data_IF_842272583900
#
_entry.id   IF_842272583900
#
_cell.length_a   1.000
_cell.length_b   1.000
_cell.length_c   1.000
_cell.angle_alpha   90.00
_cell.angle_beta   90.00
_cell.angle_gamma   90.00
#
_symmetry.space_group_name_H-M   'P 1'
#
loop_
_entity.id
_entity.type
_entity.pdbx_description
1 polymer ?
#
# COMPACT_ATOMS: atom_id res chain seq x y z
N UNK A 1 22.72 -25.78 -0.29
CA UNK A 1 21.66 -25.33 0.16
C UNK A 1 21.70 -23.89 -0.21
N UNK A 2 20.65 -23.31 -0.78
CA UNK A 2 20.63 -21.86 -0.85
C UNK A 2 19.75 -21.54 0.96
N UNK A 3 20.59 -20.28 1.44
CA UNK A 3 20.23 -20.06 2.58
C UNK A 3 19.36 -18.95 2.47
N UNK A 4 18.12 -19.15 3.44
CA UNK A 4 16.86 -18.39 3.40
C UNK A 4 17.00 -17.34 3.87
N UNK A 5 16.89 -15.87 3.66
CA UNK A 5 17.23 -14.61 4.40
C UNK A 5 16.05 -14.54 5.49
N UNK A 6 16.60 -14.41 6.78
CA UNK A 6 15.95 -13.69 8.23
C UNK A 6 14.81 -12.49 7.51
N UNK A 7 13.66 -12.28 7.46
CA UNK A 7 12.78 -10.70 7.67
C UNK A 7 12.49 -10.51 8.87
N UNK A 8 12.54 -9.57 8.84
CA UNK A 8 11.54 -8.85 10.07
C UNK A 8 10.64 -7.66 9.28
N UNK A 9 9.55 -8.03 10.02
CA UNK A 9 8.59 -6.91 9.26
C UNK A 9 7.86 -5.74 10.32
N UNK A 10 8.18 -4.85 9.81
CA UNK A 10 7.99 -3.68 10.96
C UNK A 10 6.65 -3.23 10.95
N UNK A 11 5.78 -2.24 12.37
CA UNK A 11 4.60 -2.74 12.26
C UNK A 11 4.67 -1.29 10.94
N UNK A 12 3.26 -1.72 10.08
CA UNK A 12 3.07 -0.76 9.51
C UNK A 12 2.50 0.51 9.52
N UNK A 13 2.59 1.85 8.86
CA UNK A 13 2.20 2.77 9.27
C UNK A 13 0.97 3.39 8.09
N UNK A 14 0.52 4.66 8.54
CA UNK A 14 -0.85 5.30 7.57
C UNK A 14 -0.38 6.81 7.31
N UNK A 15 -0.52 7.26 6.18
CA UNK A 15 -0.10 8.88 6.04
C UNK A 15 -1.29 9.62 5.45
N UNK A 16 -2.46 8.80 5.43
CA UNK A 16 -3.42 9.10 4.93
C UNK A 16 -4.34 9.73 6.08
N UNK A 17 -4.63 11.18 6.56
CA UNK A 17 -5.38 11.45 7.42
C UNK A 17 -7.11 10.97 7.65
N UNK A 18 -7.20 10.14 8.70
CA UNK A 18 -8.99 9.61 8.99
C UNK A 18 -8.92 10.06 10.37
N UNK A 19 -9.86 10.98 10.37
CA UNK A 19 -10.39 11.59 11.40
C UNK A 19 -12.40 11.57 11.47
N UNK A 20 -12.58 10.67 10.65
CA UNK A 20 -13.69 10.73 11.14
C UNK A 20 -13.95 9.03 10.36
N UNK A 21 -15.20 7.95 11.33
CA UNK A 21 -15.59 6.92 11.73
C UNK A 21 -16.03 6.24 10.07
N UNK A 22 -17.25 7.40 9.44
CA UNK A 22 -17.88 7.46 7.85
C UNK A 22 -16.51 7.44 7.35
N UNK A 23 -15.44 7.34 7.16
CA UNK A 23 -14.17 7.41 6.15
C UNK A 23 -14.39 6.47 5.95
N UNK A 24 -14.47 5.30 6.68
CA UNK A 24 -13.70 3.93 6.70
C UNK A 24 -14.81 2.68 7.27
N UNK A 25 -15.83 2.85 7.58
CA UNK A 25 -16.73 2.32 8.01
C UNK A 25 -18.23 2.73 7.58
N UNK A 26 -19.50 2.12 7.15
CA UNK A 26 -20.27 2.83 7.40
C UNK A 26 -20.99 2.71 8.46
N UNK A 27 -22.01 3.94 8.79
CA UNK A 27 -22.30 4.38 10.05
C UNK A 27 -23.78 5.01 9.76
N UNK A 28 -24.79 4.59 10.96
CA UNK A 28 -26.01 4.58 10.34
C UNK A 28 -26.38 5.75 12.48
N UNK A 29 -25.55 6.08 12.93
CA UNK A 29 -25.84 6.90 13.94
C UNK A 29 -24.86 8.13 14.44
N UNK A 30 -25.35 9.14 14.88
CA UNK A 30 -24.65 10.41 14.79
C UNK A 30 -23.53 9.90 16.29
N UNK A 31 -22.12 9.80 16.22
CA UNK A 31 -21.75 9.29 17.40
C UNK A 31 -21.33 11.04 17.90
N UNK A 32 -20.27 10.84 19.23
CA UNK A 32 -20.04 12.23 19.72
C UNK A 32 -18.52 12.13 19.70
N UNK A 33 -18.08 13.16 19.55
CA UNK A 33 -16.59 13.48 18.79
C UNK A 33 -15.34 13.05 19.61
N UNK A 34 -15.72 12.16 21.17
CA UNK A 34 -15.13 11.46 22.00
C UNK A 34 -15.44 9.83 21.20
N UNK A 35 -16.45 9.44 21.53
CA UNK A 35 -17.30 8.11 20.94
C UNK A 35 -16.54 7.78 19.49
N UNK A 36 -16.36 8.65 18.63
CA UNK A 36 -16.20 8.67 17.33
C UNK A 36 -14.11 8.60 17.04
N UNK A 37 -13.77 9.74 17.65
CA UNK A 37 -12.26 9.74 17.88
C UNK A 37 -11.64 8.09 18.59
N UNK A 38 -12.15 7.62 19.39
CA UNK A 38 -11.69 6.33 20.23
C UNK A 38 -11.67 5.21 19.45
N UNK A 39 -13.07 5.23 18.22
CA UNK A 39 -13.70 4.26 17.54
C UNK A 39 -12.91 4.18 16.10
N UNK A 40 -12.02 5.55 15.54
CA UNK A 40 -11.55 5.90 14.62
C UNK A 40 -10.36 4.98 14.79
N UNK A 41 -9.54 5.43 16.12
CA UNK A 41 -8.00 4.62 16.43
C UNK A 41 -8.19 3.40 16.80
N UNK A 42 -9.42 2.60 17.26
CA UNK A 42 -9.78 1.65 17.29
C UNK A 42 -9.15 0.14 15.25
N UNK A 43 -10.51 1.09 14.61
CA UNK A 43 -10.48 0.50 13.19
C UNK A 43 -8.90 0.85 12.83
N UNK A 44 -8.37 1.83 13.20
CA UNK A 44 -6.86 2.22 12.37
C UNK A 44 -5.94 0.80 13.16
N UNK A 45 -5.99 1.22 14.51
CA UNK A 45 -5.30 -0.37 15.23
C UNK A 45 -5.36 -1.58 14.05
N UNK A 46 -6.50 -1.92 14.00
CA UNK A 46 -6.79 -3.50 12.98
C UNK A 46 -6.69 -3.20 11.92
N UNK A 47 -7.09 -2.06 11.29
CA UNK A 47 -6.36 -2.17 9.84
C UNK A 47 -5.06 -1.98 9.67
N UNK A 48 -4.29 -1.39 10.44
CA UNK A 48 -2.63 -1.80 10.27
C UNK A 48 -2.24 -3.08 10.63
N UNK A 49 -2.69 -3.66 11.62
CA UNK A 49 -2.27 -5.09 12.23
C UNK A 49 -2.83 -6.33 11.00
N UNK A 50 -4.10 -5.92 10.57
CA UNK A 50 -4.48 -7.24 9.85
C UNK A 50 -3.55 -6.71 8.22
N UNK A 51 -2.83 -5.47 7.59
CA UNK A 51 -2.17 -5.06 6.31
C UNK A 51 -1.02 -5.89 6.74
N UNK A 52 0.00 -5.69 7.81
CA UNK A 52 1.29 -6.59 8.43
C UNK A 52 1.01 -8.17 8.29
N UNK A 53 -0.20 -8.36 8.70
CA UNK A 53 -0.83 -9.92 8.82
C UNK A 53 -1.04 -10.27 7.39
N UNK A 54 -2.01 -10.11 6.42
CA UNK A 54 -1.96 -9.87 4.92
C UNK A 54 -0.67 -10.20 4.15
N UNK A 55 0.12 -9.52 4.25
CA UNK A 55 1.69 -8.81 4.03
C UNK A 55 2.80 -10.64 4.16
N UNK A 56 2.52 -10.22 5.66
CA UNK A 56 3.67 -11.49 6.18
C UNK A 56 2.79 -13.01 5.25
N UNK A 57 1.43 -13.22 5.84
CA UNK A 57 0.97 -14.52 5.23
C UNK A 57 0.91 -14.80 3.55
N UNK A 58 0.88 -14.06 3.15
CA UNK A 58 1.30 -13.78 1.63
C UNK A 58 2.60 -14.02 1.60
N UNK A 59 3.38 -13.27 2.08
CA UNK A 59 5.16 -13.70 1.65
C UNK A 59 5.25 -15.07 2.40
N UNK A 60 4.96 -15.65 3.31
CA UNK A 60 4.86 -16.89 3.99
C UNK A 60 4.69 -17.88 2.83
N UNK A 61 3.81 -17.48 1.62
CA UNK A 61 3.04 -18.95 1.20
C UNK A 61 4.39 -19.23 -0.45
N UNK A 62 5.60 -18.16 -0.25
CA UNK A 62 6.32 -18.30 -1.21
C UNK A 62 7.56 -19.37 -0.66
N UNK A 63 7.61 -19.56 0.66
CA UNK A 63 8.49 -20.07 1.38
C UNK A 63 10.18 -19.61 1.28
N UNK A 64 10.38 -18.76 0.85
CA UNK A 64 11.42 -17.82 0.79
C UNK A 64 11.98 -17.23 1.66
N UNK A 65 12.00 -17.10 2.66
CA UNK A 65 12.32 -15.97 4.07
C UNK A 65 12.34 -16.99 5.12
N UNK A 66 12.68 -16.83 6.54
CA UNK A 66 12.51 -16.93 7.67
C UNK A 66 12.00 -15.76 8.47
N UNK A 67 11.09 -15.87 9.35
CA UNK A 67 9.99 -15.23 9.62
C UNK A 67 10.89 -14.57 11.04
N UNK A 68 11.44 -13.62 11.56
CA UNK A 68 10.99 -12.75 12.57
C UNK A 68 9.88 -12.68 13.47
N UNK A 69 9.68 -13.68 14.50
CA UNK A 69 8.44 -13.21 15.14
C UNK A 69 8.01 -11.48 15.29
N UNK A 70 6.66 -11.22 15.25
CA UNK A 70 6.25 -10.03 15.03
C UNK A 70 6.20 -9.43 16.96
N UNK A 71 6.11 -10.37 17.58
CA UNK A 71 6.11 -9.81 18.54
C UNK A 71 7.53 -8.98 19.34
N UNK A 72 8.84 -9.73 19.10
CA UNK A 72 10.40 -10.10 19.32
C UNK A 72 10.71 -8.47 17.99
N UNK A 73 9.68 -8.54 16.59
CA UNK A 73 10.09 -7.03 15.78
C UNK A 73 9.30 -5.74 17.00
N UNK A 74 8.21 -5.91 17.12
CA UNK A 74 7.80 -4.62 17.44
C UNK A 74 8.01 -4.64 18.94
N UNK A 75 8.78 -5.16 19.90
CA UNK A 75 9.75 -5.01 21.06
C UNK A 75 11.19 -4.16 20.13
N UNK A 76 11.37 -4.75 20.04
CA UNK A 76 12.90 -4.05 19.53
C UNK A 76 12.42 -2.47 18.46
N UNK A 77 11.38 -2.46 17.64
CA UNK A 77 11.15 -1.46 17.07
C UNK A 77 10.49 -0.23 18.55
N UNK A 78 9.81 -0.63 19.25
CA UNK A 78 9.45 0.32 20.17
C UNK A 78 10.86 0.89 20.83
N UNK A 79 11.67 -0.17 21.28
CA UNK A 79 12.87 0.11 22.08
C UNK A 79 13.74 1.16 21.30
N UNK A 80 13.64 1.08 19.46
CA UNK A 80 14.71 1.68 19.10
C UNK A 80 13.57 2.81 18.41
N UNK A 81 12.51 3.30 19.24
CA UNK A 81 11.73 4.36 18.85
C UNK A 81 11.03 4.44 17.59
N UNK A 82 10.84 3.34 16.68
CA UNK A 82 10.95 3.09 15.17
C UNK A 82 8.90 3.80 15.04
N UNK A 83 9.07 4.92 14.16
CA UNK A 83 7.64 5.07 13.75
C UNK A 83 6.61 4.24 13.06
N UNK A 84 5.47 3.81 13.34
CA UNK A 84 4.92 3.02 12.68
C UNK A 84 4.74 3.26 10.67
N UNK A 85 5.43 2.52 9.87
CA UNK A 85 5.67 3.11 9.05
C UNK A 85 6.84 4.10 8.18
N UNK A 86 7.55 4.60 9.27
CA UNK A 86 8.52 5.55 9.44
C UNK A 86 9.70 4.12 8.60
N UNK A 87 10.49 5.03 7.74
CA UNK A 87 11.59 4.33 7.49
C UNK A 87 12.93 4.78 8.22
N UNK A 88 13.48 3.51 8.68
CA UNK A 88 14.55 2.56 9.65
C UNK A 88 15.55 3.56 9.24
N UNK A 89 16.41 3.92 10.05
CA UNK A 89 18.03 4.64 10.03
C UNK A 89 18.93 3.41 9.91
N UNK A 90 20.11 4.02 9.23
CA UNK A 90 21.19 2.57 9.21
C UNK A 90 21.53 2.26 10.43
N UNK A 91 21.68 3.01 11.73
CA UNK A 91 21.78 2.78 12.95
C UNK A 91 20.49 1.73 13.66
N UNK A 92 19.58 2.27 12.98
CA UNK A 92 18.68 1.34 13.47
C UNK A 92 18.32 -0.10 12.68
N UNK A 93 18.67 -0.42 11.57
CA UNK A 93 18.86 -1.41 10.68
C UNK A 93 20.46 -2.24 11.58
N UNK A 94 21.25 -1.97 11.84
CA UNK A 94 22.26 -2.48 12.59
C UNK A 94 21.93 -3.07 13.77
N UNK A 95 20.93 -2.18 14.54
CA UNK A 95 20.71 -2.93 15.82
C UNK A 95 19.16 -3.79 15.67
N UNK A 96 18.41 -3.57 14.86
CA UNK A 96 17.73 -4.86 14.31
C UNK A 96 18.47 -5.94 13.86
N UNK A 97 19.22 -5.44 12.91
CA UNK A 97 20.39 -6.89 12.64
C UNK A 97 20.97 -7.98 13.97
N UNK A 98 21.33 -6.87 15.01
CA UNK A 98 22.43 -7.73 16.24
C UNK A 98 21.56 -8.26 17.03
N UNK A 99 20.16 -7.64 17.27
CA UNK A 99 19.21 -8.31 18.02
C UNK A 99 18.50 -8.95 17.85
N UNK A 100 17.89 -9.51 16.25
CA UNK A 100 17.29 -10.15 15.64
C UNK A 100 17.63 -10.70 14.92
N UNK A 101 18.66 -10.87 14.45
CA UNK A 101 19.24 -11.68 13.59
C UNK A 101 18.70 -11.50 12.23
N UNK A 102 17.59 -10.38 12.09
CA UNK A 102 17.37 -9.81 10.67
C UNK A 102 18.54 -9.85 9.44
N UNK A 103 18.20 -10.50 8.41
CA UNK A 103 19.22 -10.01 6.70
C UNK A 103 18.39 -8.96 6.33
N UNK A 104 16.76 -8.94 6.41
CA UNK A 104 16.02 -7.53 5.59
C UNK A 104 15.06 -7.53 7.00
N UNK A 105 14.95 -6.07 6.62
CA UNK A 105 14.05 -4.73 7.38
C UNK A 105 12.78 -5.02 6.71
N UNK A 106 11.68 -4.96 6.73
CA UNK A 106 11.02 -4.35 5.71
C UNK A 106 10.15 -3.73 6.41
N UNK A 107 9.65 -1.93 5.83
CA UNK A 107 8.89 -1.45 6.48
C UNK A 107 7.30 -0.79 5.29
N UNK A 108 6.39 -0.08 5.89
CA UNK A 108 5.59 -0.20 4.44
C UNK A 108 4.45 0.82 5.34
N UNK A 109 3.68 1.62 4.23
CA UNK A 109 3.14 3.17 4.98
C UNK A 109 1.58 2.38 3.72
N UNK A 110 0.74 2.52 4.51
CA UNK A 110 -0.51 2.84 3.52
C UNK A 110 -0.73 4.21 3.43
N UNK A 111 -0.72 4.45 2.04
CA UNK A 111 -0.57 6.14 1.71
C UNK A 111 -1.67 6.67 1.15
N UNK A 112 -2.86 6.07 0.70
CA UNK A 112 -4.47 5.87 0.67
C UNK A 112 -4.93 4.76 1.22
N UNK A 113 -6.35 5.03 1.75
CA UNK A 113 -7.29 3.93 2.44
C UNK A 113 -8.95 4.54 2.41
N UNK A 114 -9.70 4.68 1.64
CA UNK A 114 -10.50 5.12 1.15
C UNK A 114 -11.20 6.29 0.38
N UNK A 115 -9.82 7.36 1.12
CA UNK A 115 -9.68 8.78 0.95
C UNK A 115 -8.22 8.46 -0.20
N UNK A 116 -8.25 9.55 -0.85
CA UNK A 116 -7.15 9.92 -1.60
C UNK A 116 -6.97 11.33 -1.83
N UNK A 117 -5.85 11.78 -1.73
CA UNK A 117 -5.15 12.85 -1.93
C UNK A 117 -4.75 13.28 -3.51
N UNK A 118 -5.60 13.88 -3.68
CA UNK A 118 -6.19 14.68 -5.32
C UNK A 118 -4.72 15.29 -6.12
N UNK A 119 -4.20 16.10 -4.96
CA UNK A 119 -3.13 17.03 -5.27
C UNK A 119 -2.16 16.30 -6.29
N UNK A 120 -1.69 14.99 -6.26
CA UNK A 120 0.02 14.40 -6.39
C UNK A 120 -1.03 13.37 -8.22
N UNK A 121 -2.06 13.48 -8.22
CA UNK A 121 -3.06 12.47 -9.21
C UNK A 121 -3.22 13.42 -10.56
N UNK A 122 -3.79 14.88 -10.24
CA UNK A 122 -4.00 15.82 -11.25
C UNK A 122 -2.96 16.01 -11.74
N UNK A 123 -1.30 16.35 -10.98
CA UNK A 123 -0.48 16.67 -12.02
C UNK A 123 0.05 15.68 -12.95
N UNK A 124 0.26 14.62 -12.65
CA UNK A 124 0.72 13.08 -13.57
C UNK A 124 -0.30 13.15 -14.06
N UNK A 125 -1.60 13.17 -14.69
CA UNK A 125 -2.83 13.14 -15.32
C UNK A 125 -3.16 14.31 -16.49
N UNK A 126 -2.44 15.54 -15.68
CA UNK A 126 -2.25 16.58 -16.55
C UNK A 126 -1.16 16.95 -17.36
N UNK A 127 0.22 16.26 -16.94
CA UNK A 127 1.13 16.18 -17.68
C UNK A 127 0.81 14.96 -18.63
N UNK A 128 0.68 14.09 -18.66
CA UNK A 128 0.76 12.61 -19.50
C UNK A 128 -0.77 13.41 -20.81
N UNK A 129 -1.89 13.81 -20.40
CA UNK A 129 -2.93 14.30 -21.29
C UNK A 129 -2.39 15.34 -22.44
N UNK A 130 -1.43 16.54 -21.62
CA UNK A 130 -0.43 17.15 -22.09
C UNK A 130 0.19 17.23 -23.12
N UNK A 131 1.07 16.20 -23.20
CA UNK A 131 1.94 16.03 -24.15
C UNK A 131 1.12 14.81 -25.32
N UNK A 132 0.32 13.77 -25.13
CA UNK A 132 -0.55 13.37 -26.53
C UNK A 132 -1.29 14.13 -26.75
N UNK A 133 -2.03 14.81 -26.23
CA UNK A 133 -2.68 16.03 -26.98
C UNK A 133 -1.93 17.19 -27.83
N UNK A 134 -0.55 17.13 -27.71
CA UNK A 134 0.54 18.53 -28.55
C UNK A 134 1.00 17.08 -29.63
N UNK A 135 1.08 15.49 -29.27
CA UNK A 135 1.64 14.76 -30.61
C UNK A 135 0.39 14.38 -31.53
N UNK A 136 -1.17 14.28 -30.92
CA UNK A 136 -2.19 14.05 -32.06
C UNK A 136 -2.32 15.05 -32.28
N UNK A 137 -2.41 16.30 -32.03
CA UNK A 137 -2.55 17.67 -32.44
C UNK A 137 -1.83 17.60 -33.35
N UNK A 138 -0.70 17.64 -33.47
CA UNK A 138 0.47 17.71 -34.73
C UNK A 138 0.02 16.84 -35.60
N UNK A 139 -0.27 15.48 -35.22
CA UNK A 139 -0.50 14.28 -36.38
C UNK A 139 -1.85 14.47 -37.03
N UNK A 140 -3.01 15.12 -36.10
CA UNK A 140 -4.29 15.49 -37.23
C UNK A 140 -4.60 16.84 -37.63
N UNK A 141 -3.57 17.61 -37.39
CA UNK A 141 -3.78 19.05 -38.03
C UNK A 141 -4.82 19.50 -37.00
N UNK A 142 -4.85 18.77 -35.47
CA UNK A 142 -5.57 19.82 -34.50
C UNK A 142 -7.02 19.90 -35.03
N UNK A 143 -7.76 18.61 -35.61
CA UNK A 143 -8.76 18.06 -35.74
C UNK A 143 -9.38 17.84 -34.32
N UNK A 144 -10.06 19.17 -34.07
CA UNK A 144 -11.12 18.87 -32.50
C UNK A 144 -11.91 17.90 -32.11
N UNK A 145 -12.84 17.23 -33.02
CA UNK A 145 -13.09 15.98 -32.73
C UNK A 145 -12.75 14.48 -32.36
N UNK A 146 -11.52 14.45 -33.17
CA UNK A 146 -10.28 13.00 -33.28
C UNK A 146 -9.36 13.46 -31.91
N UNK A 147 -9.39 15.10 -31.81
CA UNK A 147 -8.28 15.12 -30.12
C UNK A 147 -9.55 15.27 -29.11
N UNK A 148 -11.16 15.14 -28.79
CA UNK A 148 -11.66 14.98 -28.13
C UNK A 148 -11.83 13.58 -27.50
N UNK A 149 -12.50 12.92 -28.67
CA UNK A 149 -12.58 11.62 -29.12
C UNK A 149 -11.21 10.97 -28.25
N UNK A 150 -10.02 11.07 -28.29
CA UNK A 150 -8.83 10.49 -27.61
C UNK A 150 -8.78 10.63 -26.35
N UNK A 151 -8.98 12.21 -26.21
CA UNK A 151 -9.05 12.88 -24.52
C UNK A 151 -10.31 12.07 -23.99
N UNK A 152 -11.26 11.84 -24.72
CA UNK A 152 -12.44 11.29 -24.07
C UNK A 152 -11.92 9.83 -23.66
N UNK A 153 -11.15 8.91 -24.46
CA UNK A 153 -10.99 7.40 -24.25
C UNK A 153 -10.01 7.30 -23.12
N UNK A 154 -8.79 8.05 -23.20
CA UNK A 154 -7.86 8.37 -22.14
C UNK A 154 -8.28 8.89 -20.87
N UNK A 155 -9.61 10.22 -20.87
CA UNK A 155 -9.87 10.57 -19.67
C UNK A 155 -10.78 8.96 -18.74
N UNK A 156 -11.54 8.01 -19.98
CA UNK A 156 -12.30 6.46 -19.42
C UNK A 156 -11.43 5.48 -19.13
N UNK A 157 -9.94 5.50 -19.26
CA UNK A 157 -8.58 4.44 -19.64
C UNK A 157 -7.71 4.97 -18.21
N UNK A 158 -7.13 6.42 -18.28
CA UNK A 158 -6.21 6.57 -17.61
C UNK A 158 -7.02 6.74 -15.64
N UNK A 159 -6.20 6.37 -15.20
CA UNK A 159 -6.63 5.92 -13.96
C UNK A 159 -6.58 7.22 -13.25
N UNK A 160 -5.84 8.09 -13.33
CA UNK A 160 -5.76 9.44 -12.93
C UNK A 160 -7.01 10.33 -12.92
N UNK A 161 -7.97 10.52 -13.42
CA UNK A 161 -8.95 11.18 -13.64
C UNK A 161 -9.78 10.72 -12.99
N UNK A 162 -10.03 9.42 -12.36
CA UNK A 162 -11.05 9.23 -11.59
C UNK A 162 -11.31 9.50 -9.90
N UNK A 163 -10.32 10.63 -9.42
CA UNK A 163 -10.36 10.24 -7.76
C UNK A 163 -10.78 12.07 -7.76
N UNK A 164 -12.17 12.60 -7.46
CA UNK A 164 -12.61 13.23 -7.30
C UNK A 164 -13.91 12.96 -5.93
N UNK A 165 -13.67 11.90 -5.23
CA UNK A 165 -14.56 11.70 -4.49
C UNK A 165 -15.53 9.97 -4.76
N UNK A 166 -14.73 9.18 -4.85
CA UNK A 166 -15.50 7.65 -4.11
C UNK A 166 -16.66 7.53 -4.92
N UNK A 167 -17.23 8.31 -6.30
CA UNK A 167 -17.87 7.84 -6.59
C UNK A 167 -17.84 7.50 -8.73
N UNK A 168 -17.82 6.93 -9.66
CA UNK A 168 -18.00 6.72 -11.15
C UNK A 168 -19.17 5.77 -11.35
N UNK A 169 -19.85 6.53 -12.15
CA UNK A 169 -21.50 5.90 -12.51
C UNK A 169 -22.37 5.25 -11.09
N UNK A 170 -22.72 6.44 -10.23
CA UNK A 170 -23.09 5.56 -9.19
C UNK A 170 -22.48 4.60 -8.40
N UNK A 171 -21.22 3.84 -8.25
CA UNK A 171 -20.17 2.81 -8.21
C UNK A 171 -19.06 3.52 -7.30
N UNK A 172 -19.22 3.41 -5.84
CA UNK A 172 -18.15 3.52 -4.87
C UNK A 172 -17.02 3.58 -4.70
N UNK A 173 -15.61 3.98 -5.43
CA UNK A 173 -14.62 3.33 -5.43
C UNK A 173 -13.70 3.50 -4.24
N UNK A 174 -13.14 2.60 -3.45
CA UNK A 174 -12.15 2.53 -2.45
C UNK A 174 -11.06 1.94 -2.28
N UNK A 175 -10.13 3.25 -2.68
CA UNK A 175 -8.72 3.22 -2.92
C UNK A 175 -8.63 2.12 -1.87
N UNK A 176 -7.53 1.78 -2.02
CA UNK A 176 -6.33 1.27 -0.96
C UNK A 176 -4.71 1.62 -1.69
N UNK A 177 -3.98 2.32 -0.91
CA UNK A 177 -2.52 2.08 -1.95
C UNK A 177 -1.54 1.93 -0.51
N UNK A 178 -0.35 1.49 -0.91
CA UNK A 178 0.66 1.11 -0.27
C UNK A 178 2.02 0.81 -0.66
N UNK A 179 2.64 1.80 -0.20
CA UNK A 179 4.25 1.73 -0.21
C UNK A 179 4.67 0.98 0.81
N UNK A 180 6.06 0.07 0.12
CA UNK A 180 6.96 -1.06 1.17
C UNK A 180 8.12 -0.80 0.53
N UNK A 181 9.50 -1.02 1.36
CA UNK A 181 10.49 -0.82 0.86
C UNK A 181 11.16 -2.23 2.11
N UNK A 182 12.11 -3.25 1.59
CA UNK A 182 12.86 -3.69 2.15
C UNK A 182 14.37 -3.13 2.26
N UNK A 183 14.96 -3.52 3.39
CA UNK A 183 16.52 -2.95 3.41
C UNK A 183 17.21 -4.18 3.79
N UNK A 184 18.51 -4.20 3.67
CA UNK A 184 19.14 -4.96 4.00
C UNK A 184 19.90 -4.74 5.40
N UNK A 185 20.15 -5.56 6.01
CA UNK A 185 20.98 -4.74 7.47
C UNK A 185 22.11 -4.90 7.33
N UNK A 186 22.92 -5.35 6.90
CA UNK A 186 24.73 -5.05 6.94
C UNK A 186 24.72 -3.31 6.33
N UNK A 187 24.84 -3.06 5.35
CA UNK A 187 24.58 -1.38 5.34
C UNK A 187 23.65 -0.70 5.46
N UNK A 188 22.57 -0.81 5.58
CA UNK A 188 21.21 -0.35 5.41
C UNK A 188 20.68 -0.08 4.12
N UNK A 189 21.11 -0.29 3.24
CA UNK A 189 20.46 0.06 1.58
C UNK A 189 19.04 -0.86 1.36
N UNK A 190 18.22 0.33 0.93
CA UNK A 190 17.36 -0.59 0.27
C UNK A 190 17.11 -1.27 -0.98
N UNK A 191 16.98 -2.51 -0.74
CA UNK A 191 17.09 -3.31 -1.82
C UNK A 191 15.53 -3.76 -2.45
N UNK A 192 14.93 -3.50 -2.25
CA UNK A 192 13.21 -3.55 -2.84
C UNK A 192 12.71 -2.42 -2.44
N UNK A 193 11.94 -2.02 -3.36
CA UNK A 193 10.80 -0.87 -2.95
C UNK A 193 9.26 -0.97 -3.86
N UNK A 194 8.44 -1.24 -3.32
CA UNK A 194 7.06 -1.33 -4.50
C UNK A 194 5.93 -0.41 -3.89
N UNK A 195 5.13 -0.24 -4.57
CA UNK A 195 4.01 0.27 -4.62
C UNK A 195 3.26 -0.42 -4.73
N UNK A 196 2.36 -0.93 -4.40
CA UNK A 196 0.37 -1.39 -4.73
C UNK A 196 -0.91 -0.71 -4.85
N UNK A 197 -1.61 -0.89 -5.61
CA UNK A 197 -2.62 -0.24 -5.48
C UNK A 197 -4.14 -0.87 -6.13
N UNK A 198 -5.23 -1.01 -5.08
CA UNK A 198 -6.43 -1.47 -5.46
C UNK A 198 -7.35 -1.07 -5.29
N UNK A 199 -8.62 -0.03 -6.62
CA UNK A 199 -9.74 0.28 -6.40
C UNK A 199 -10.89 -0.81 -6.34
N UNK A 200 -10.45 -1.73 -6.93
CA UNK A 200 -12.48 -2.53 -7.48
C UNK A 200 -11.84 -4.10 -7.23
N UNK A 201 -12.31 -4.48 -6.16
CA UNK A 201 -11.52 -6.02 -6.09
C UNK A 201 -13.14 -7.16 -6.72
N UNK A 202 -13.90 -6.49 -7.58
CA UNK A 202 -15.30 -6.70 -7.87
C UNK A 202 -15.09 -8.87 -7.59
N UNK A 203 -14.42 -9.25 -8.44
CA UNK A 203 -14.33 -11.02 -7.89
C UNK A 203 -14.60 -11.75 -6.60
N UNK A 204 -13.61 -10.78 -5.63
CA UNK A 204 -13.42 -11.07 -4.11
C UNK A 204 -14.83 -10.92 -3.91
N UNK A 205 -15.41 -9.67 -3.80
CA UNK A 205 -16.57 -9.12 -3.50
C UNK A 205 -17.45 -10.05 -3.65
N UNK A 206 -17.91 -11.38 -4.76
CA UNK A 206 -18.56 -11.60 -5.28
C UNK A 206 -18.71 -12.85 -4.44
N UNK A 207 -17.85 -13.40 -3.85
CA UNK A 207 -17.62 -13.83 -2.34
C UNK A 207 -18.00 -14.21 -1.33
N UNK A 208 -17.87 -12.76 -0.65
CA UNK A 208 -19.21 -12.24 0.45
C UNK A 208 -20.68 -12.24 0.78
N UNK A 209 -21.69 -12.50 1.40
CA UNK A 209 -22.73 -12.40 1.55
C UNK A 209 -23.42 -11.07 0.21
N UNK A 210 -24.53 -10.93 0.32
CA UNK A 210 -24.93 -10.07 -0.89
C UNK A 210 -25.44 -8.41 0.55
N UNK A 211 -25.16 -8.87 1.47
CA UNK A 211 -25.08 -7.89 2.47
C UNK A 211 -24.34 -6.96 2.76
N UNK A 212 -23.46 -7.95 2.76
CA UNK A 212 -21.72 -7.29 3.00
C UNK A 212 -21.03 -6.83 1.66
N UNK A 213 -21.55 -7.23 0.78
CA UNK A 213 -20.99 -6.67 -0.48
C UNK A 213 -20.89 -4.96 -0.92
N UNK A 214 -21.82 -4.13 -0.38
CA UNK A 214 -21.75 -2.78 -0.35
C UNK A 214 -21.14 -2.10 0.53
N UNK A 215 -20.35 -2.98 1.59
CA UNK A 215 -20.44 -2.23 3.06
C UNK A 215 -19.05 -1.57 2.92
N UNK A 216 -18.76 -0.55 2.96
CA UNK A 216 -17.31 0.16 2.79
C UNK A 216 -16.30 -0.17 3.58
N UNK A 217 -16.05 -0.54 4.66
CA UNK A 217 -15.38 -1.66 5.25
C UNK A 217 -15.01 -3.02 5.04
N UNK A 218 -15.84 -3.61 4.21
CA UNK A 218 -15.58 -5.22 3.39
C UNK A 218 -14.78 -4.83 2.31
N UNK A 219 -15.35 -3.75 1.62
CA UNK A 219 -14.86 -2.96 0.19
C UNK A 219 -13.34 -2.80 0.46
N UNK A 220 -12.86 -1.83 1.54
CA UNK A 220 -11.69 -1.80 1.40
C UNK A 220 -10.64 -2.87 2.23
N UNK A 221 -11.36 -3.29 3.06
CA UNK A 221 -10.05 -4.91 3.63
C UNK A 221 -10.02 -5.80 2.89
N UNK A 222 -10.91 -6.10 1.41
CA UNK A 222 -10.54 -6.58 0.46
C UNK A 222 -9.29 -6.23 -0.63
N UNK A 223 -9.56 -4.47 -0.63
CA UNK A 223 -9.05 -3.95 -1.61
C UNK A 223 -7.59 -4.02 -1.06
N UNK A 224 -7.44 -3.68 0.54
CA UNK A 224 -6.28 -4.10 1.26
C UNK A 224 -5.27 -5.19 1.20
N UNK A 225 -6.06 -6.55 1.12
CA UNK A 225 -5.99 -7.97 0.72
C UNK A 225 -4.94 -7.88 -0.36
N UNK A 226 -5.85 -7.38 -1.46
CA UNK A 226 -5.47 -7.48 -2.51
C UNK A 226 -3.69 -7.01 -2.75
N UNK A 227 -4.19 -5.41 -2.45
CA UNK A 227 -2.62 -4.98 -2.39
C UNK A 227 -1.54 -5.63 -1.37
N UNK A 228 -1.51 -5.78 -0.38
CA UNK A 228 -1.02 -6.87 0.47
C UNK A 228 -0.30 -7.88 -0.49
N UNK A 229 -1.74 -8.50 -1.17
CA UNK A 229 -0.87 -9.69 -1.65
C UNK A 229 0.24 -9.33 -3.31
N UNK A 230 0.30 -8.23 -4.01
CA UNK A 230 1.01 -7.77 -4.83
C UNK A 230 1.99 -7.06 -4.17
N UNK A 231 1.97 -6.86 -3.53
CA UNK A 231 3.68 -6.92 -2.64
C UNK A 231 4.13 -7.24 -1.94
N UNK A 232 3.83 -8.61 -1.79
CA UNK A 232 4.20 -9.65 -1.13
C UNK A 232 4.74 -10.65 -2.30
N UNK A 233 4.13 -10.54 -2.94
CA UNK A 233 4.06 -11.98 -4.39
C UNK A 233 5.49 -10.83 -5.36
N UNK A 234 5.14 -9.49 -5.22
CA UNK A 234 6.60 -8.78 -6.00
C UNK A 234 7.99 -9.15 -5.01
N UNK A 235 7.75 -8.81 -3.60
CA UNK A 235 9.38 -9.32 -2.61
C UNK A 235 9.39 -10.73 -3.02
N UNK A 236 8.68 -11.62 -3.07
CA UNK A 236 8.73 -13.03 -3.00
C UNK A 236 9.61 -13.25 -4.74
N UNK A 237 9.41 -12.53 -5.39
CA UNK A 237 9.67 -12.41 -7.00
C UNK A 237 11.51 -12.16 -6.60
N UNK A 238 11.62 -11.35 -5.95
CA UNK A 238 13.55 -11.07 -6.13
C UNK A 238 14.18 -12.26 -5.63
N UNK A 239 13.55 -13.18 -4.93
CA UNK A 239 14.32 -14.35 -4.67
C UNK A 239 15.41 -14.09 -3.93
N UNK A 240 15.78 -13.38 -3.25
CA UNK A 240 17.30 -12.88 -2.24
C UNK A 240 17.45 -14.06 -1.80
N UNK A 241 18.57 -14.53 -1.07
CA UNK A 241 19.66 -15.27 -0.74
C UNK A 241 20.29 -14.59 0.53
N UNK A 242 20.56 -15.54 1.61
CA UNK A 242 21.87 -14.78 2.44
C UNK A 242 23.05 -13.92 1.92
N UNK A 243 23.55 -15.18 0.24
CA UNK A 243 24.79 -14.49 0.01
C UNK A 243 24.53 -13.28 -0.66
N UNK A 244 23.37 -13.14 -1.80
CA UNK A 244 23.41 -11.45 -1.96
C UNK A 244 23.49 -10.84 -1.18
N UNK A 245 22.65 -11.29 -0.14
CA UNK A 245 22.78 -9.69 0.99
C UNK A 245 23.76 -9.39 1.36
N UNK A 246 25.13 -10.64 1.71
CA UNK A 246 25.79 -10.33 1.96
C UNK A 246 26.90 -10.42 1.70
N UNK A 247 26.74 -9.91 0.18
CA UNK A 247 27.93 -9.53 -0.69
C UNK A 247 27.70 -8.36 -1.82
N UNK A 248 27.10 -7.66 -1.05
CA UNK A 248 27.07 -5.93 -1.56
C UNK A 248 28.52 -5.45 -1.44
N UNK A 249 29.51 -6.24 -2.48
CA UNK A 249 31.01 -5.86 -2.63
C UNK A 249 31.32 -4.85 -3.29
N UNK A 250 32.09 -3.48 -3.23
CA UNK A 250 32.86 -2.81 -3.87
C UNK A 250 31.92 -1.96 -4.70
#
# INVERSE_FOLDING_TARGET
MVERPSVAILPFGIDVEITTLSAVKSVDRTLSDEEESRQVAAVLQDMLADARWLFLSRLATGQKFLFVPLEQTDAVAAELQLKPGGLPTPEQLAELRKRLGADLVVAGTILDYGKIRWQWLAAAAFADVSVETIVLGLATAWNPVLILTNVGVEVLTNSAIFFGGGYVFGVAFRPVRVEARAFETLQGYPVWQSTDEAFYAWHALKQLPESERGKKESQLRINLGRTMEGLADSLNAEGFTVSQLGTTQQ
#
